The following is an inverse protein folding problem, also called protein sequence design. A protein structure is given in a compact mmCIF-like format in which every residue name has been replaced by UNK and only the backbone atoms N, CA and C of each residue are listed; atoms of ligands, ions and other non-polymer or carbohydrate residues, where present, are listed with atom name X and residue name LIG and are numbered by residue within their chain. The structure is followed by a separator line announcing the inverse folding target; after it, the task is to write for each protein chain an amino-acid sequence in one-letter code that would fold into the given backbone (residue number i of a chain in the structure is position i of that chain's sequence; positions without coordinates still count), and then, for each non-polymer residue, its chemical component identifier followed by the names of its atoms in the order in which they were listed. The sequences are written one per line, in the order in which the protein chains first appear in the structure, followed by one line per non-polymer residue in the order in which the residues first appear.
data_IF_599684060173
#
_entry.id   IF_599684060173
#
_cell.length_a   1.000
_cell.length_b   1.000
_cell.length_c   1.000
_cell.angle_alpha   90.00
_cell.angle_beta   90.00
_cell.angle_gamma   90.00
#
_symmetry.space_group_name_H-M   'P 1'
#
loop_
_entity.id
_entity.type
_entity.pdbx_description
1 polymer ?
#
# COMPACT_ATOMS: atom_id res chain seq x y z
N UNK A 1 -10.50 -13.79 -17.08
CA UNK A 1 -11.53 -13.07 -16.11
C UNK A 1 -10.22 -12.00 -16.05
N UNK A 2 -10.87 -11.08 -15.78
CA UNK A 2 -9.90 -9.71 -15.15
C UNK A 2 -10.56 -8.46 -14.35
N UNK A 3 -9.72 -8.57 -13.21
CA UNK A 3 -10.49 -7.37 -11.72
C UNK A 3 -9.64 -6.10 -12.34
N UNK A 4 -10.59 -5.24 -12.60
CA UNK A 4 -10.38 -3.70 -13.07
C UNK A 4 -9.97 -2.87 -12.01
N UNK A 5 -9.39 -2.14 -11.69
CA UNK A 5 -8.65 -1.30 -11.11
C UNK A 5 -7.66 -0.01 -12.03
N UNK A 6 -8.83 0.76 -12.34
CA UNK A 6 -8.34 2.09 -13.37
C UNK A 6 -8.39 3.48 -12.99
N UNK A 7 -7.92 4.14 -13.22
CA UNK A 7 -8.13 5.82 -12.91
C UNK A 7 -9.59 6.45 -13.05
N UNK A 8 -10.88 5.35 -13.95
CA UNK A 8 -11.58 6.02 -14.91
C UNK A 8 -12.76 5.22 -13.44
N UNK A 9 -12.26 4.27 -12.60
CA UNK A 9 -12.95 3.99 -11.61
C UNK A 9 -12.64 4.29 -10.14
N UNK A 10 -11.32 5.42 -10.07
CA UNK A 10 -11.29 6.14 -8.57
C UNK A 10 -12.26 6.69 -8.31
N UNK A 11 -12.84 6.53 -6.92
CA UNK A 11 -13.89 7.27 -6.52
C UNK A 11 -12.86 8.34 -5.22
N UNK A 12 -13.19 9.34 -5.26
CA UNK A 12 -12.79 10.72 -4.86
C UNK A 12 -13.16 12.06 -4.52
N UNK A 13 -14.60 11.61 -4.22
CA UNK A 13 -15.87 12.35 -3.95
C UNK A 13 -15.90 12.70 -2.43
N UNK A 14 -15.27 11.88 -1.77
CA UNK A 14 -15.49 11.56 -0.15
C UNK A 14 -14.71 10.45 0.00
N UNK A 15 -14.29 10.42 1.75
CA UNK A 15 -14.08 9.09 2.60
C UNK A 15 -15.46 8.50 2.89
N UNK A 16 -14.59 7.66 3.91
CA UNK A 16 -14.96 6.77 4.68
C UNK A 16 -14.81 6.53 6.14
N UNK A 17 -13.66 7.00 6.38
CA UNK A 17 -13.68 7.41 7.38
C UNK A 17 -13.66 8.95 7.76
N UNK A 18 -13.51 9.13 9.32
CA UNK A 18 -14.01 10.29 9.62
C UNK A 18 -14.79 11.49 9.53
N UNK A 19 -15.56 10.54 8.87
CA UNK A 19 -16.90 11.44 8.43
C UNK A 19 -18.48 10.89 9.22
N UNK A 20 -19.21 10.91 9.16
CA UNK A 20 -20.86 10.07 9.85
C UNK A 20 -21.09 9.07 9.19
N UNK A 21 -21.82 8.13 9.84
CA UNK A 21 -22.18 6.89 9.29
C UNK A 21 -23.00 6.68 7.56
N UNK A 22 -23.98 8.26 7.92
CA UNK A 22 -24.93 8.36 6.59
C UNK A 22 -23.94 8.61 5.37
N UNK A 23 -22.69 9.70 5.58
CA UNK A 23 -22.32 10.35 4.64
C UNK A 23 -21.08 9.15 4.40
N UNK A 24 -20.65 8.41 5.34
CA UNK A 24 -19.41 6.45 5.01
C UNK A 24 -20.15 6.22 3.98
N UNK A 25 -22.13 5.87 4.01
CA UNK A 25 -22.52 4.74 3.30
C UNK A 25 -23.21 5.55 2.00
N UNK A 26 -23.14 6.81 1.84
CA UNK A 26 -23.46 7.95 0.62
C UNK A 26 -21.99 7.68 -0.37
N UNK A 27 -20.76 7.82 0.43
CA UNK A 27 -19.80 7.84 -0.43
C UNK A 27 -19.77 6.22 -1.11
N UNK A 28 -20.06 5.16 -0.34
CA UNK A 28 -19.71 3.42 -0.18
C UNK A 28 -20.36 3.57 -1.81
N UNK A 29 -21.78 3.88 -1.28
CA UNK A 29 -22.72 3.76 -2.57
C UNK A 29 -22.27 4.54 -3.80
N UNK A 30 -21.36 5.66 -3.64
CA UNK A 30 -21.15 6.59 -4.66
C UNK A 30 -19.92 5.72 -5.62
N UNK A 31 -19.13 5.14 -5.07
CA UNK A 31 -17.68 4.29 -5.49
C UNK A 31 -18.40 3.07 -6.04
N UNK A 32 -19.05 2.25 -5.83
CA UNK A 32 -20.06 1.63 -6.73
C UNK A 32 -20.50 1.87 -7.74
N UNK A 33 -21.37 2.83 -7.89
CA UNK A 33 -22.32 3.27 -8.53
C UNK A 33 -21.35 3.77 -9.75
N UNK A 34 -20.21 4.40 -9.84
CA UNK A 34 -18.99 5.14 -10.37
C UNK A 34 -18.49 3.36 -11.29
N UNK A 35 -18.66 2.85 -10.78
CA UNK A 35 -18.38 0.90 -11.10
C UNK A 35 -18.98 0.60 -11.74
N UNK A 36 -19.97 0.52 -11.77
CA UNK A 36 -21.17 0.19 -12.51
C UNK A 36 -21.46 1.42 -13.94
N UNK A 37 -21.12 2.89 -13.65
CA UNK A 37 -21.05 3.55 -15.05
C UNK A 37 -19.84 3.37 -15.42
N UNK A 38 -18.85 2.84 -15.09
CA UNK A 38 -17.47 2.01 -15.86
C UNK A 38 -17.95 0.79 -16.94
N UNK A 39 -18.62 0.38 -15.90
CA UNK A 39 -18.92 -1.37 -16.71
C UNK A 39 -19.95 -0.41 -17.75
N UNK A 40 -20.92 -0.23 -17.71
CA UNK A 40 -21.86 0.55 -18.57
C UNK A 40 -21.15 0.98 -20.14
N UNK A 41 -20.55 1.55 -19.52
CA UNK A 41 -19.75 2.29 -20.81
C UNK A 41 -18.59 0.98 -21.40
N UNK A 42 -18.06 0.68 -20.61
CA UNK A 42 -17.38 -0.60 -21.50
C UNK A 42 -18.59 -1.38 -22.44
N UNK A 43 -19.66 -1.69 -21.85
CA UNK A 43 -20.55 -2.61 -22.32
C UNK A 43 -21.12 -1.90 -23.96
N UNK A 44 -21.05 -0.26 -23.88
CA UNK A 44 -22.18 0.29 -24.50
C UNK A 44 -21.03 1.49 -25.78
N UNK A 45 -19.99 1.42 -25.30
CA UNK A 45 -19.69 2.70 -25.74
C UNK A 45 -17.87 2.86 -25.73
N UNK A 46 -17.21 1.92 -25.31
CA UNK A 46 -16.29 2.28 -25.50
C UNK A 46 -15.75 1.33 -26.88
N UNK A 47 -14.33 2.17 -27.20
CA UNK A 47 -14.29 1.80 -28.75
C UNK A 47 -13.72 0.67 -28.40
N UNK A 48 -13.69 -0.22 -29.79
CA UNK A 48 -13.07 -1.71 -30.32
C UNK A 48 -11.59 -1.72 -31.32
N UNK A 49 -10.97 -2.30 -31.03
CA UNK A 49 -9.65 -1.97 -32.28
C UNK A 49 -10.24 -2.26 -33.59
N UNK A 50 -11.32 -3.02 -33.73
CA UNK A 50 -11.88 -3.34 -35.52
C UNK A 50 -13.28 -2.03 -35.97
N UNK A 51 -13.04 -1.05 -35.10
CA UNK A 51 -13.73 0.01 -35.37
C UNK A 51 -15.03 0.36 -34.88
N UNK A 52 -15.36 -0.79 -33.95
CA UNK A 52 -16.93 -0.70 -33.69
C UNK A 52 -16.89 0.38 -32.37
N UNK A 53 -17.68 -0.20 -31.03
CA UNK A 53 -17.93 0.50 -29.72
C UNK A 53 -18.96 -0.47 -29.10
N UNK A 54 -18.43 -0.85 -27.75
CA UNK A 54 -19.07 -1.03 -26.92
C UNK A 54 -18.22 -2.89 -26.67
N UNK A 55 -18.47 -3.54 -25.69
CA UNK A 55 -18.47 -4.54 -25.40
C UNK A 55 -19.69 -5.89 -24.27
N UNK A 56 -20.84 -5.60 -25.42
CA UNK A 56 -22.02 -6.27 -24.69
C UNK A 56 -21.77 -7.48 -24.18
N UNK A 57 -20.89 -8.62 -24.15
CA UNK A 57 -20.52 -9.71 -23.33
C UNK A 57 -19.59 -9.39 -22.55
N UNK A 58 -19.18 -8.40 -22.03
CA UNK A 58 -18.96 -7.93 -20.21
C UNK A 58 -19.69 -8.37 -19.61
N UNK A 59 -19.15 -8.85 -18.57
CA UNK A 59 -20.42 -9.11 -17.49
C UNK A 59 -19.70 -9.05 -15.67
N UNK A 60 -20.95 -9.13 -14.62
CA UNK A 60 -19.52 -9.32 -13.56
C UNK A 60 -19.93 -10.47 -13.00
N UNK A 61 -18.65 -11.37 -12.58
CA UNK A 61 -18.95 -12.76 -12.10
C UNK A 61 -19.01 -12.75 -10.96
N UNK A 62 -20.65 -12.72 -10.08
CA UNK A 62 -20.63 -13.06 -8.79
C UNK A 62 -20.03 -14.67 -8.41
N UNK A 63 -20.45 -15.68 -9.59
CA UNK A 63 -19.56 -17.04 -8.75
C UNK A 63 -18.05 -16.72 -8.50
N UNK A 64 -17.66 -15.78 -8.84
CA UNK A 64 -16.15 -15.55 -8.71
C UNK A 64 -15.86 -14.98 -7.33
N UNK A 65 -16.52 -13.45 -7.33
CA UNK A 65 -15.94 -12.67 -6.51
C UNK A 65 -17.05 -13.14 -4.94
N UNK A 66 -17.57 -13.56 -4.76
CA UNK A 66 -18.25 -14.50 -3.68
C UNK A 66 -19.50 -13.29 -3.43
N UNK A 67 -19.72 -12.78 -4.01
CA UNK A 67 -20.95 -11.12 -4.08
C UNK A 67 -22.04 -11.42 -4.71
N UNK A 68 -23.14 -10.97 -4.43
CA UNK A 68 -24.49 -11.59 -5.56
C UNK A 68 -24.33 -10.76 -6.28
N UNK A 69 -23.24 -9.20 -6.45
CA UNK A 69 -23.71 -8.78 -7.92
C UNK A 69 -22.57 -8.81 -8.65
N UNK A 70 -21.36 -9.40 -8.12
CA UNK A 70 -20.43 -9.37 -9.13
C UNK A 70 -18.99 -8.50 -8.31
N UNK A 71 -19.49 -7.49 -7.81
CA UNK A 71 -18.69 -6.37 -7.07
C UNK A 71 -17.44 -7.07 -6.44
N UNK A 72 -16.42 -6.27 -5.93
CA UNK A 72 -15.55 -6.66 -4.32
C UNK A 72 -16.39 -6.75 -3.49
N UNK A 73 -15.70 -7.31 -2.89
CA UNK A 73 -16.52 -7.13 -0.84
C UNK A 73 -16.51 -6.15 -0.54
N UNK A 74 -15.28 -5.66 -0.54
CA UNK A 74 -14.70 -4.14 0.11
C UNK A 74 -13.97 -3.27 -1.34
N UNK A 75 -14.36 -1.68 -1.17
CA UNK A 75 -13.52 -0.48 -2.13
C UNK A 75 -12.28 -1.33 -1.36
N UNK A 76 -11.59 -0.73 -2.46
CA UNK A 76 -9.80 -0.39 -2.29
C UNK A 76 -9.28 0.80 -1.57
N UNK A 77 -9.35 0.72 -0.49
CA UNK A 77 -8.78 1.91 -0.23
C UNK A 77 -7.03 2.16 -0.45
N UNK A 78 -7.03 3.23 -1.09
CA UNK A 78 -5.29 3.65 -1.59
C UNK A 78 -4.69 4.24 -0.16
N UNK A 79 -5.03 4.92 1.02
CA UNK A 79 -4.54 5.34 2.21
C UNK A 79 -5.50 5.05 3.38
N UNK A 80 -4.44 4.82 4.07
CA UNK A 80 -4.97 4.16 5.48
C UNK A 80 -4.72 5.31 6.51
N UNK A 81 -5.35 5.14 7.81
CA UNK A 81 -4.60 5.51 9.07
C UNK A 81 -3.06 5.43 8.86
N UNK A 82 -2.62 6.05 9.34
CA UNK A 82 -0.84 5.27 9.57
C UNK A 82 -0.72 6.03 11.43
N UNK A 83 0.16 5.19 11.75
CA UNK A 83 0.97 5.38 13.05
C UNK A 83 1.78 6.48 12.88
N UNK A 84 1.83 7.12 14.24
CA UNK A 84 3.25 8.15 14.23
C UNK A 84 4.40 7.40 14.46
N UNK A 85 4.90 7.13 13.90
CA UNK A 85 6.20 5.89 13.94
C UNK A 85 7.50 6.93 14.40
N UNK A 86 8.55 5.66 15.13
CA UNK A 86 9.87 5.95 15.53
C UNK A 86 10.68 6.35 14.42
N UNK A 87 10.30 5.89 12.89
CA UNK A 87 11.23 6.62 11.62
C UNK A 87 10.35 7.05 10.90
N UNK A 88 10.15 8.04 10.31
CA UNK A 88 9.02 8.42 9.13
C UNK A 88 9.62 8.50 8.12
N UNK A 89 9.46 7.69 6.79
CA UNK A 89 10.07 7.49 5.27
C UNK A 89 9.71 8.92 4.37
N UNK A 90 10.23 10.15 4.80
CA UNK A 90 10.21 10.59 3.41
C UNK A 90 10.47 10.69 1.69
N UNK A 91 10.34 11.88 1.47
CA UNK A 91 10.75 11.47 0.07
C UNK A 91 12.23 11.85 -0.73
N UNK A 92 12.94 12.24 0.86
CA UNK A 92 14.17 12.18 -0.27
C UNK A 92 14.73 11.00 -0.07
N UNK A 93 14.89 9.96 0.72
CA UNK A 93 14.89 8.69 1.24
C UNK A 93 14.46 7.72 0.07
N UNK A 94 14.03 7.90 -0.92
CA UNK A 94 13.13 7.13 -2.16
C UNK A 94 13.36 7.57 -3.89
N UNK A 95 13.01 9.28 -3.22
CA UNK A 95 13.05 9.75 -4.87
C UNK A 95 13.97 9.78 -5.58
N UNK A 96 13.92 9.44 -6.88
CA UNK A 96 15.15 9.61 -7.76
C UNK A 96 15.53 11.14 -8.08
N UNK A 97 14.71 12.14 -8.20
CA UNK A 97 15.33 13.60 -8.12
C UNK A 97 16.17 14.14 -7.01
N UNK A 98 16.00 13.70 -5.56
CA UNK A 98 16.41 13.68 -5.07
C UNK A 98 17.87 12.98 -4.95
N UNK A 99 18.17 11.97 -4.84
CA UNK A 99 19.52 11.25 -5.29
C UNK A 99 19.96 11.29 -6.52
N UNK A 100 20.50 12.20 -7.52
CA UNK A 100 20.92 12.38 -8.49
C UNK A 100 22.07 11.18 -8.93
N UNK A 101 22.05 10.13 -9.75
CA UNK A 101 22.97 9.48 -9.82
C UNK A 101 23.31 8.33 -9.17
N UNK A 102 22.05 7.83 -7.75
CA UNK A 102 21.90 6.52 -7.40
C UNK A 102 21.23 5.71 -8.10
N UNK A 103 21.59 4.77 -7.88
CA UNK A 103 20.71 3.42 -8.56
C UNK A 103 20.11 2.70 -7.36
N UNK A 104 19.94 3.29 -6.16
CA UNK A 104 19.33 3.07 -5.35
C UNK A 104 18.85 3.89 -4.20
N UNK A 105 17.42 3.79 -3.11
CA UNK A 105 17.18 4.48 -2.51
C UNK A 105 18.20 4.90 -1.09
N UNK A 106 17.92 5.48 -0.20
CA UNK A 106 18.40 5.78 1.03
C UNK A 106 18.68 4.00 1.67
N UNK A 107 19.96 3.39 2.17
CA UNK A 107 20.12 2.65 2.87
C UNK A 107 19.58 2.32 4.14
N UNK A 108 18.98 1.74 4.91
CA UNK A 108 18.30 1.64 6.55
C UNK A 108 19.21 0.86 6.96
N UNK A 109 20.08 0.98 7.65
CA UNK A 109 20.68 -0.74 8.62
C UNK A 109 19.96 -0.98 9.38
N UNK A 110 18.52 -1.00 9.40
CA UNK A 110 17.48 -1.41 10.36
C UNK A 110 16.04 -2.39 8.64
N UNK A 111 17.13 -2.22 8.13
CA UNK A 111 16.01 -2.96 7.03
C UNK A 111 15.48 -4.01 7.30
N UNK A 112 14.06 -4.32 7.49
CA UNK A 112 13.22 -5.74 7.17
C UNK A 112 12.65 -6.25 5.91
N UNK A 113 12.83 -5.45 5.10
CA UNK A 113 12.30 -5.54 3.36
C UNK A 113 13.10 -4.97 2.61
N UNK A 114 12.14 -5.08 1.24
CA UNK A 114 12.57 -4.00 -0.20
C UNK A 114 11.30 -4.25 -0.88
N UNK A 115 11.26 -2.53 -1.38
CA UNK A 115 10.17 -2.61 -2.30
C UNK A 115 10.56 -1.72 -3.48
N UNK A 116 10.18 -1.84 -4.59
CA UNK A 116 9.94 -0.64 -6.08
C UNK A 116 8.84 -0.65 -6.55
N UNK A 117 8.86 0.88 -6.04
CA UNK A 117 7.57 0.90 -7.55
C UNK A 117 7.70 2.84 -7.33
N UNK A 118 6.90 3.63 -8.21
CA UNK A 118 7.37 5.14 -8.52
C UNK A 118 5.91 5.63 -7.36
N UNK A 119 6.25 6.76 -6.89
CA UNK A 119 5.17 7.38 -6.31
C UNK A 119 4.49 7.94 -7.08
N UNK A 120 3.38 6.83 -6.99
CA UNK A 120 1.84 7.03 -7.66
C UNK A 120 0.91 7.91 -6.79
N UNK A 121 0.60 8.78 -6.71
CA UNK A 121 -1.01 9.61 -5.85
C UNK A 121 -1.83 10.20 -7.18
N UNK A 122 -2.97 8.94 -6.65
CA UNK A 122 -4.12 9.52 -7.36
C UNK A 122 -4.77 10.97 -6.46
N UNK A 123 -5.66 11.34 -7.41
CA UNK A 123 -6.58 12.60 -6.74
C UNK A 123 -7.26 12.14 -5.63
N UNK A 124 -7.09 13.33 -4.49
CA UNK A 124 -7.62 13.10 -3.21
C UNK A 124 -8.97 13.51 -2.87
N UNK A 125 -9.49 13.13 -1.49
CA UNK A 125 -10.67 13.90 -1.40
C UNK A 125 -10.38 15.46 -0.43
N UNK A 126 -9.40 15.44 -0.43
CA UNK A 126 -8.71 16.80 0.03
C UNK A 126 -8.79 18.23 -1.24
N UNK A 127 -8.71 17.60 -2.73
CA UNK A 127 -8.67 17.89 -3.56
C UNK A 127 -6.92 18.50 -3.93
N UNK A 128 -6.05 17.32 -3.90
CA UNK A 128 -4.77 17.26 -4.72
C UNK A 128 -4.80 16.41 -5.98
N UNK A 129 -4.52 17.14 -6.65
CA UNK A 129 -3.96 16.58 -7.95
C UNK A 129 -3.04 14.92 -8.04
N UNK A 130 -3.09 14.68 -9.19
CA UNK A 130 -2.03 13.36 -9.08
C UNK A 130 -0.56 13.64 -9.41
N UNK A 131 0.13 12.93 -8.69
CA UNK A 131 1.45 13.20 -8.73
C UNK A 131 2.00 11.69 -9.10
N UNK A 132 3.16 11.65 -10.28
CA UNK A 132 4.01 10.65 -10.71
C UNK A 132 5.51 11.16 -10.31
N UNK A 133 6.18 10.40 -9.73
CA UNK A 133 7.49 11.08 -9.68
C UNK A 133 7.78 9.30 -9.57
N UNK A 134 9.41 9.83 -10.01
CA UNK A 134 9.96 8.28 -10.47
C UNK A 134 10.87 8.33 -8.65
N UNK A 135 10.63 6.84 -8.12
CA UNK A 135 11.12 6.24 -6.93
C UNK A 135 12.47 5.36 -7.70
N UNK A 136 13.66 5.30 -6.80
CA UNK A 136 14.69 4.24 -6.41
C UNK A 136 14.58 3.23 -6.08
N UNK A 137 14.36 1.73 -6.47
CA UNK A 137 14.55 0.83 -5.27
C UNK A 137 15.00 0.76 -3.82
N UNK A 138 14.34 0.75 -2.82
CA UNK A 138 13.91 1.01 -1.66
C UNK A 138 14.38 -0.39 -0.94
N UNK A 139 13.75 0.10 0.57
CA UNK A 139 13.90 -0.84 1.52
C UNK A 139 13.16 -0.36 2.73
N UNK A 140 12.22 -0.87 3.31
CA UNK A 140 11.57 -0.88 4.31
C UNK A 140 12.33 -0.81 5.92
N UNK A 141 12.30 0.58 6.48
CA UNK A 141 12.94 -0.15 7.83
C UNK A 141 12.50 -0.53 9.11
N UNK A 142 12.99 -0.50 9.87
CA UNK A 142 12.20 -1.29 11.51
C UNK A 142 11.59 -0.41 11.94
N UNK A 143 12.35 1.20 12.28
CA UNK A 143 11.50 2.21 12.28
C UNK A 143 10.62 2.60 11.94
N UNK A 144 10.00 2.29 10.77
CA UNK A 144 8.66 2.64 9.79
C UNK A 144 7.35 1.49 10.99
N UNK A 145 7.81 1.05 11.11
CA UNK A 145 6.92 -0.25 12.00
C UNK A 145 6.59 -0.45 12.63
N UNK A 146 7.44 0.93 14.37
CA UNK A 146 7.55 1.23 14.65
C UNK A 146 6.45 2.24 16.00
N UNK A 147 5.45 2.47 16.28
CA UNK A 147 4.62 3.47 17.03
C UNK A 147 5.54 3.53 17.81
N UNK A 148 5.26 5.32 18.17
CA UNK A 148 5.90 6.04 19.18
C UNK A 148 5.45 5.57 20.52
N UNK A 149 3.77 6.01 20.72
CA UNK A 149 3.08 5.53 21.49
C UNK A 149 3.19 4.50 22.44
N UNK A 150 2.62 3.59 21.75
CA UNK A 150 2.31 2.01 21.93
C UNK A 150 3.17 0.97 21.48
N UNK A 151 3.40 0.04 22.48
CA UNK A 151 4.87 -0.84 22.22
C UNK A 151 4.31 -2.38 22.05
N UNK A 152 2.76 -2.58 21.75
CA UNK A 152 1.85 -3.63 21.58
C UNK A 152 1.45 -3.77 20.52
N UNK A 153 1.84 -3.41 19.33
CA UNK A 153 0.50 -2.92 18.37
C UNK A 153 1.77 -2.65 16.86
N UNK A 154 1.51 -3.56 16.17
CA UNK A 154 2.20 -3.40 14.76
C UNK A 154 1.23 -3.16 13.50
N UNK A 155 2.03 -2.26 12.71
CA UNK A 155 1.01 -2.07 10.85
C UNK A 155 1.97 -3.05 10.79
N UNK A 156 0.93 -3.42 9.49
CA UNK A 156 1.43 -4.73 8.79
C UNK A 156 0.75 -4.49 7.09
N UNK A 157 0.60 -3.18 6.86
CA UNK A 157 0.63 -3.14 5.83
C UNK A 157 0.16 -1.45 4.99
N UNK A 158 -0.48 -0.29 4.29
CA UNK A 158 -0.46 0.60 4.58
C UNK A 158 -0.58 1.71 5.44
N UNK A 159 -0.08 1.11 6.25
CA UNK A 159 -0.18 1.97 8.04
C UNK A 159 1.26 2.17 8.72
N UNK A 160 2.03 1.92 8.29
CA UNK A 160 3.25 2.35 8.48
C UNK A 160 3.92 3.53 8.94
N UNK A 161 4.61 4.00 9.06
CA UNK A 161 5.49 5.62 9.21
C UNK A 161 6.00 6.19 7.88
N UNK A 162 4.94 6.51 7.24
CA UNK A 162 5.30 7.32 5.52
C UNK A 162 5.02 8.68 5.26
N UNK A 163 5.46 9.56 4.89
CA UNK A 163 4.21 10.45 4.33
C UNK A 163 3.22 9.98 3.45
N UNK A 164 2.18 11.11 3.19
CA UNK A 164 1.36 11.00 1.99
C UNK A 164 1.64 11.11 1.11
N UNK A 165 3.43 11.76 0.60
CA UNK A 165 3.63 11.34 -0.92
C UNK A 165 4.40 10.00 -0.82
N UNK A 166 5.14 9.34 0.29
CA UNK A 166 6.31 8.43 0.08
C UNK A 166 5.08 7.20 0.56
N UNK A 167 3.82 7.24 0.98
CA UNK A 167 3.03 6.46 1.01
C UNK A 167 2.35 5.71 -0.26
N UNK A 168 2.50 6.65 -1.32
CA UNK A 168 2.93 6.38 -3.00
C UNK A 168 3.47 5.28 -3.61
N UNK A 169 4.65 5.01 -3.32
CA UNK A 169 5.48 3.95 -3.49
C UNK A 169 5.40 2.63 -2.46
N UNK A 170 5.59 2.85 -1.48
CA UNK A 170 5.07 1.93 -0.13
C UNK A 170 3.45 1.13 -0.05
N UNK A 171 2.76 1.49 -0.94
CA UNK A 171 1.17 1.31 -0.80
C UNK A 171 1.16 -0.08 -1.83
N UNK A 172 2.42 -0.29 -2.70
CA UNK A 172 2.06 -1.51 -3.76
C UNK A 172 1.81 -2.68 -2.99
N UNK A 173 0.87 -3.60 -3.53
CA UNK A 173 0.88 -5.49 -2.85
C UNK A 173 1.81 -5.81 -2.50
N UNK A 174 3.26 -5.67 -3.23
CA UNK A 174 4.21 -6.52 -3.30
C UNK A 174 4.75 -6.13 -1.52
N UNK A 175 5.27 -5.08 -1.97
CA UNK A 175 5.61 -4.02 -0.72
C UNK A 175 4.66 -4.06 0.37
N UNK A 176 3.60 -4.02 0.65
CA UNK A 176 2.40 -4.26 1.41
C UNK A 176 2.61 -5.85 2.23
N UNK A 177 2.72 -6.78 1.27
CA UNK A 177 3.01 -8.19 1.87
C UNK A 177 4.32 -8.42 2.77
N UNK A 178 5.35 -7.89 2.33
CA UNK A 178 6.70 -7.77 2.99
C UNK A 178 6.54 -7.38 4.28
N UNK A 179 5.86 -6.08 4.24
CA UNK A 179 5.60 -5.21 5.54
C UNK A 179 4.70 -6.21 6.74
N UNK A 180 3.64 -6.75 6.09
CA UNK A 180 3.07 -8.06 6.95
C UNK A 180 3.49 -9.20 7.02
N UNK A 181 4.42 -9.94 6.87
CA UNK A 181 5.15 -10.52 6.95
C UNK A 181 6.53 -10.54 7.90
N UNK A 182 7.00 -9.39 7.84
CA UNK A 182 8.01 -8.34 8.70
C UNK A 182 7.24 -8.34 9.78
N UNK A 183 6.19 -7.99 9.98
CA UNK A 183 5.01 -7.58 10.62
C UNK A 183 5.14 -8.57 11.69
N UNK A 184 4.37 -9.98 11.02
CA UNK A 184 3.85 -11.23 11.45
C UNK A 184 5.57 -11.83 12.14
N UNK A 185 6.33 -11.91 11.70
CA UNK A 185 8.10 -12.53 11.74
C UNK A 185 8.46 -11.95 13.25
N UNK A 186 8.20 -10.42 13.05
CA UNK A 186 8.72 -9.81 14.50
C UNK A 186 7.82 -10.12 15.36
N UNK A 187 6.59 -10.23 15.35
CA UNK A 187 5.74 -10.79 16.48
C UNK A 187 6.36 -12.06 16.91
N UNK A 188 6.02 -12.86 16.41
CA UNK A 188 6.84 -14.23 16.55
C UNK A 188 8.31 -14.30 17.54
N UNK A 189 8.96 -13.52 16.49
CA UNK A 189 10.30 -13.19 17.27
C UNK A 189 10.79 -12.67 18.77
N UNK A 190 9.45 -11.44 19.17
CA UNK A 190 9.40 -10.86 20.03
C UNK A 190 8.97 -11.89 21.56
N UNK A 191 7.61 -12.60 21.01
CA UNK A 191 6.72 -13.82 21.98
C UNK A 191 8.35 -15.03 22.23
N UNK A 192 8.83 -15.62 21.33
CA UNK A 192 9.82 -16.46 21.55
C UNK A 192 10.88 -15.75 22.28
N UNK A 193 11.36 -14.68 22.51
CA UNK A 193 12.93 -13.99 23.06
C UNK A 193 12.09 -13.38 24.50
N UNK A 194 10.82 -13.58 24.43
CA UNK A 194 10.50 -12.47 26.03
C UNK A 194 11.26 -10.67 25.47
N UNK A 195 10.81 -10.42 24.46
CA UNK A 195 11.20 -9.15 24.07
C UNK A 195 10.09 -8.40 23.50
N UNK A 196 9.93 -6.98 23.34
CA UNK A 196 9.18 -5.92 22.93
C UNK A 196 10.21 -5.53 21.48
N UNK A 197 9.40 -5.55 20.50
CA UNK A 197 9.54 -4.58 18.91
C UNK A 197 10.24 -3.67 19.01
N UNK A 198 10.08 -2.84 19.62
CA UNK A 198 10.82 -1.49 20.29
C UNK A 198 12.40 -1.94 21.02
N UNK A 199 12.58 -2.97 21.59
CA UNK A 199 13.91 -3.50 21.87
C UNK A 199 14.76 -4.67 20.99
N UNK A 200 13.95 -4.97 19.86
CA UNK A 200 14.53 -5.33 18.51
C UNK A 200 15.44 -4.48 17.78
N UNK A 201 14.34 -3.16 17.56
CA UNK A 201 15.16 -1.96 17.16
C UNK A 201 15.98 -1.31 17.60
N UNK A 202 15.76 -1.41 19.28
CA UNK A 202 16.91 -0.73 19.74
C UNK A 202 18.22 -1.33 20.31
N UNK A 203 18.51 -2.43 20.35
CA UNK A 203 19.74 -3.37 20.63
C UNK A 203 20.47 -4.33 18.98
N UNK A 204 21.25 -3.90 18.98
CA UNK A 204 22.16 -4.17 17.30
C UNK A 204 21.96 -5.61 17.41
N UNK A 205 22.03 -6.44 18.73
CA UNK A 205 22.01 -8.21 18.63
C UNK A 205 20.89 -8.70 18.28
N UNK A 206 19.90 -7.85 19.00
CA UNK A 206 18.42 -8.72 18.87
C UNK A 206 18.10 -7.85 16.78
N UNK A 207 18.33 -7.04 16.83
CA UNK A 207 18.06 -6.63 15.15
C UNK A 207 18.75 -7.71 13.58
N UNK A 208 20.02 -7.72 14.54
CA UNK A 208 20.93 -8.60 13.82
C UNK A 208 20.17 -10.28 13.75
N UNK A 209 19.48 -10.87 15.12
CA UNK A 209 19.31 -12.11 14.92
C UNK A 209 17.94 -12.07 14.12
N UNK A 210 16.79 -11.06 14.09
CA UNK A 210 15.56 -10.75 13.65
C UNK A 210 16.01 -10.76 11.95
N UNK A 211 17.06 -9.64 11.55
CA UNK A 211 17.16 -9.73 10.08
C UNK A 211 17.50 -11.15 9.66
N UNK A 212 18.79 -11.82 10.19
CA UNK A 212 18.85 -13.19 10.18
C UNK A 212 17.63 -14.66 9.65
N UNK A 213 16.60 -14.25 11.17
CA UNK A 213 15.47 -14.93 10.96
C UNK A 213 14.77 -14.70 9.54
N UNK A 214 14.69 -13.03 8.95
CA UNK A 214 13.93 -12.63 8.10
C UNK A 214 14.26 -13.06 7.08
N UNK A 215 15.63 -13.18 6.92
CA UNK A 215 16.38 -13.99 5.52
C UNK A 215 16.60 -15.63 5.25
N UNK A 216 16.23 -15.90 6.52
CA UNK A 216 16.04 -17.53 6.86
C UNK A 216 14.52 -17.97 5.95
N UNK A 217 13.64 -16.77 6.02
CA UNK A 217 12.13 -16.75 5.56
C UNK A 217 12.31 -16.55 4.27
N UNK A 218 13.12 -16.04 3.38
CA UNK A 218 12.92 -15.48 1.80
C UNK A 218 13.03 -14.52 1.67
N UNK A 219 12.97 -13.43 2.93
CA UNK A 219 12.78 -12.59 2.96
C UNK A 219 13.90 -11.56 2.69
N UNK A 220 14.08 -10.59 1.25
CA UNK A 220 15.26 -9.82 0.97
C UNK A 220 15.02 -8.42 1.41
N UNK A 221 16.46 -7.73 1.95
CA UNK A 221 16.80 -7.21 2.87
C UNK A 221 17.15 -5.59 2.76
N UNK A 222 18.33 -6.51 1.64
CA UNK A 222 18.49 -5.43 0.48
C UNK A 222 18.93 -5.60 -1.00
N UNK A 223 18.40 -4.36 -1.92
CA UNK A 223 18.76 -4.71 -3.30
C UNK A 223 20.11 -5.19 -3.96
N UNK A 224 20.10 -6.39 -4.31
CA UNK A 224 21.39 -6.55 -5.42
C UNK A 224 21.53 -5.52 -6.67
N UNK A 225 22.61 -5.51 -7.24
CA UNK A 225 22.54 -4.56 -8.16
C UNK A 225 23.55 -5.42 -9.20
#
# INVERSE_FOLDING_TARGET
MTIVNCPQNDYFLGPLFEVSAQEALQHWQGARELSECLLYWLQTEAPRPDGGVGYPGLYLRPDITGTPDGFAKMPYIRESRRIRARFTICEPHVCADCRPGEKLAEPFADSVGIGHYRIDLHPSTGGDPYLDIDALPFQIPLGALLPVRVRNLLPACKNIGTTHITNGCYRLHPVEWNIGESAGLLTAFCLLRGVEPHQVYETPALLSEYQALLRSQGIPLVWEL
#
